data_IF_377195119672
#
_entry.id   IF_377195119672
#
_cell.length_a   1.000
_cell.length_b   1.000
_cell.length_c   1.000
_cell.angle_alpha   90.00
_cell.angle_beta   90.00
_cell.angle_gamma   90.00
#
_symmetry.space_group_name_H-M   'P 1'
#
loop_
_entity.id
_entity.type
_entity.pdbx_description
1 polymer ?
#
# COMPACT_ATOMS: atom_id res chain seq x y z
N UNK A 1 -81.51 35.63 20.22
CA UNK A 1 -80.88 34.49 18.95
C UNK A 1 -79.65 34.76 18.82
N UNK A 2 -78.71 34.30 19.32
CA UNK A 2 -77.31 34.51 19.34
C UNK A 2 -76.32 33.67 18.15
N UNK A 3 -75.96 34.35 17.61
CA UNK A 3 -75.20 33.18 16.83
C UNK A 3 -73.76 32.81 17.41
N UNK A 4 -73.40 31.55 17.45
CA UNK A 4 -72.20 31.06 17.88
C UNK A 4 -71.01 31.33 17.24
N UNK A 5 -70.19 31.66 17.59
CA UNK A 5 -68.73 31.70 17.18
C UNK A 5 -68.23 30.76 16.85
N UNK A 6 -67.72 29.99 15.63
CA UNK A 6 -67.01 28.92 15.51
C UNK A 6 -65.22 29.23 16.16
N UNK A 7 -65.21 28.59 16.71
CA UNK A 7 -63.63 28.07 17.47
C UNK A 7 -62.81 28.06 16.46
N UNK A 8 -61.96 28.76 16.01
CA UNK A 8 -60.77 28.53 15.20
C UNK A 8 -59.81 27.46 15.88
N UNK A 9 -59.16 26.78 15.99
CA UNK A 9 -58.05 25.67 16.23
C UNK A 9 -56.92 26.95 16.31
N UNK A 10 -55.92 26.79 16.80
CA UNK A 10 -55.02 27.45 17.22
C UNK A 10 -53.39 27.24 16.44
N UNK A 11 -53.60 27.83 15.05
CA UNK A 11 -52.37 27.72 14.63
C UNK A 11 -50.52 27.20 15.13
N UNK A 12 -50.86 27.64 16.35
CA UNK A 12 -49.10 27.73 17.21
C UNK A 12 -49.04 25.79 17.75
N UNK A 13 -50.17 25.23 17.12
CA UNK A 13 -49.58 23.66 17.06
C UNK A 13 -49.32 22.93 16.05
N UNK A 14 -49.80 23.54 14.85
CA UNK A 14 -49.34 22.48 13.81
C UNK A 14 -47.86 23.37 13.30
N UNK A 15 -47.38 24.86 13.39
CA UNK A 15 -46.43 25.17 13.37
C UNK A 15 -45.00 24.54 14.39
N UNK A 16 -45.29 24.09 15.50
CA UNK A 16 -44.70 23.36 16.42
C UNK A 16 -44.28 21.76 15.90
N UNK A 17 -45.04 21.02 15.69
CA UNK A 17 -44.62 20.01 14.76
C UNK A 17 -44.09 20.18 13.78
N UNK A 18 -44.04 20.57 12.73
CA UNK A 18 -43.09 20.72 11.57
C UNK A 18 -42.12 21.35 12.11
N UNK A 19 -41.88 22.17 13.05
CA UNK A 19 -40.62 22.08 13.24
C UNK A 19 -39.63 21.33 13.94
N UNK A 20 -40.43 20.53 14.52
CA UNK A 20 -40.04 18.85 15.45
C UNK A 20 -39.83 18.13 14.16
N UNK A 21 -39.90 17.96 12.78
CA UNK A 21 -39.78 17.07 11.88
C UNK A 21 -38.89 17.89 11.34
N UNK A 22 -38.55 18.48 10.95
CA UNK A 22 -37.63 19.24 10.60
C UNK A 22 -36.24 19.05 10.84
N UNK A 23 -36.47 19.08 12.09
CA UNK A 23 -35.16 19.21 12.69
C UNK A 23 -34.43 17.69 13.16
N UNK A 24 -35.56 16.96 13.49
CA UNK A 24 -35.43 15.27 13.13
C UNK A 24 -34.41 15.02 12.00
N UNK A 25 -35.11 15.09 10.66
CA UNK A 25 -34.44 15.36 9.67
C UNK A 25 -32.94 15.85 9.50
N UNK A 26 -33.04 16.94 9.76
CA UNK A 26 -31.15 17.61 9.68
C UNK A 26 -30.17 17.25 10.98
N UNK A 27 -30.78 16.49 12.06
CA UNK A 27 -30.07 15.46 12.90
C UNK A 27 -29.89 14.25 11.92
N UNK A 28 -30.58 13.85 11.71
CA UNK A 28 -30.56 12.46 10.66
C UNK A 28 -29.44 12.61 9.40
N UNK A 29 -29.23 13.77 8.81
CA UNK A 29 -28.42 13.90 8.07
C UNK A 29 -26.62 14.52 8.32
N UNK A 30 -26.78 15.44 9.31
CA UNK A 30 -25.47 16.04 9.73
C UNK A 30 -25.13 14.28 10.38
N UNK A 31 -25.88 13.23 10.96
CA UNK A 31 -25.22 11.96 11.65
C UNK A 31 -24.60 11.55 10.31
N UNK A 32 -24.99 11.10 8.75
CA UNK A 32 -24.61 10.40 8.05
C UNK A 32 -23.86 11.06 7.17
N UNK A 33 -23.82 12.59 7.33
CA UNK A 33 -22.56 13.03 6.34
C UNK A 33 -21.62 13.15 7.57
N UNK A 34 -21.38 13.06 8.34
CA UNK A 34 -19.96 13.00 9.28
C UNK A 34 -20.01 11.78 9.14
N UNK A 35 -21.24 10.65 9.20
CA UNK A 35 -20.07 9.15 9.12
C UNK A 35 -19.29 8.79 7.27
N UNK A 36 -20.19 9.75 6.97
CA UNK A 36 -19.50 9.62 5.52
C UNK A 36 -18.17 10.15 5.50
N UNK A 37 -18.08 11.20 6.02
CA UNK A 37 -16.77 11.94 5.84
C UNK A 37 -15.85 11.38 6.80
N UNK A 38 -16.06 10.25 7.65
CA UNK A 38 -15.01 9.42 8.58
C UNK A 38 -14.68 8.58 7.83
N UNK A 39 -15.54 7.66 7.11
CA UNK A 39 -15.34 7.01 5.78
C UNK A 39 -14.81 6.90 4.89
N UNK A 40 -14.43 8.41 4.55
CA UNK A 40 -13.98 8.89 3.14
C UNK A 40 -12.33 9.04 4.00
N UNK A 41 -11.91 9.49 5.01
CA UNK A 41 -10.61 9.74 5.97
C UNK A 41 -10.23 8.48 5.83
N UNK A 42 -10.66 7.40 6.27
CA UNK A 42 -10.24 6.03 6.89
C UNK A 42 -10.08 5.43 5.42
N UNK A 43 -10.47 5.99 4.48
CA UNK A 43 -10.10 5.29 3.00
C UNK A 43 -8.91 6.01 2.47
N UNK A 44 -9.26 7.27 2.52
CA UNK A 44 -7.87 8.31 2.26
C UNK A 44 -6.40 7.54 3.14
N UNK A 45 -6.36 7.40 4.52
CA UNK A 45 -5.35 6.83 5.17
C UNK A 45 -4.92 5.64 4.73
N UNK A 46 -5.85 4.47 4.60
CA UNK A 46 -5.47 3.24 4.39
C UNK A 46 -5.03 3.65 2.68
N UNK A 47 -5.23 3.91 1.60
CA UNK A 47 -4.83 4.23 0.26
C UNK A 47 -3.24 4.68 0.43
N UNK A 48 -2.81 5.96 1.52
CA UNK A 48 -1.85 6.30 1.57
C UNK A 48 -1.00 5.13 2.69
N UNK A 49 -1.45 4.65 3.12
CA UNK A 49 -0.37 3.65 4.15
C UNK A 49 -0.52 2.13 3.34
N UNK A 50 -1.10 1.81 2.40
CA UNK A 50 -0.97 1.07 1.35
C UNK A 50 0.17 1.40 0.22
N UNK A 51 0.13 2.54 -0.17
CA UNK A 51 1.36 3.22 -1.26
C UNK A 51 2.64 3.25 -0.50
N UNK A 52 2.47 3.77 0.74
CA UNK A 52 4.10 3.80 1.61
C UNK A 52 4.60 2.67 1.52
N UNK A 53 3.95 1.66 1.88
CA UNK A 53 4.13 0.40 2.29
C UNK A 53 4.97 -0.56 0.75
N UNK A 54 3.91 -0.67 0.42
CA UNK A 54 4.67 -0.45 -1.69
C UNK A 54 5.66 -0.28 -2.17
N UNK A 55 6.04 1.02 -1.71
CA UNK A 55 7.30 2.22 -2.07
C UNK A 55 8.43 1.56 -1.21
N UNK A 56 8.28 1.22 0.08
CA UNK A 56 9.10 0.61 1.17
C UNK A 56 9.63 -0.78 0.25
N UNK A 57 8.59 -1.61 0.21
CA UNK A 57 8.96 -2.92 -0.23
C UNK A 57 9.43 -2.71 -1.69
N UNK A 58 9.13 -1.95 -2.58
CA UNK A 58 9.84 -1.46 -3.75
C UNK A 58 11.58 -1.19 -3.51
N UNK A 59 11.53 -0.20 -2.49
CA UNK A 59 13.10 0.10 -2.43
C UNK A 59 14.16 -0.70 -1.83
N UNK A 60 13.85 -1.98 -1.18
CA UNK A 60 14.11 -2.80 -0.67
C UNK A 60 14.69 -4.06 -1.80
N UNK A 61 13.27 -4.38 -2.72
CA UNK A 61 13.59 -5.06 -3.96
C UNK A 61 14.70 -4.20 -4.73
N UNK A 62 14.71 -3.09 -5.13
CA UNK A 62 15.75 -2.19 -5.47
C UNK A 62 17.24 -2.32 -5.27
N UNK A 63 17.50 -1.90 -3.67
CA UNK A 63 18.68 -2.18 -2.98
C UNK A 63 19.32 -3.59 -3.21
N UNK A 64 18.24 -4.87 -2.99
CA UNK A 64 18.61 -6.41 -3.21
C UNK A 64 19.07 -6.38 -5.03
N UNK A 65 18.32 -5.75 -5.72
CA UNK A 65 18.78 -5.97 -6.85
C UNK A 65 19.97 -5.16 -7.48
N UNK A 66 20.30 -4.11 -6.43
CA UNK A 66 21.55 -3.60 -6.91
C UNK A 66 22.70 -4.43 -6.37
N UNK A 67 22.39 -4.85 -4.65
CA UNK A 67 23.29 -6.18 -4.77
C UNK A 67 23.61 -7.12 -5.46
N UNK A 68 22.44 -7.94 -6.22
CA UNK A 68 22.59 -8.85 -6.75
C UNK A 68 23.61 -8.48 -7.99
N UNK A 69 23.55 -7.35 -8.95
CA UNK A 69 23.97 -6.82 -10.16
C UNK A 69 25.82 -6.69 -9.59
N UNK A 70 25.77 -6.55 -8.04
CA UNK A 70 27.39 -6.10 -7.85
C UNK A 70 27.83 -7.90 -7.29
N UNK A 71 27.06 -8.73 -7.26
CA UNK A 71 27.90 -9.96 -7.12
C UNK A 71 28.87 -11.03 -7.62
N UNK A 72 29.28 -10.63 -8.86
CA UNK A 72 30.33 -10.65 -9.20
C UNK A 72 32.05 -10.75 -8.67
N UNK A 73 32.54 -12.39 -9.13
CA UNK A 73 34.13 -12.01 -8.77
C UNK A 73 34.64 -11.49 -9.81
N UNK A 74 36.26 -11.40 -9.34
CA UNK A 74 36.89 -10.37 -10.52
C UNK A 74 37.36 -11.80 -11.50
N UNK A 75 37.17 -12.95 -11.38
CA UNK A 75 37.70 -13.79 -12.06
C UNK A 75 36.52 -14.43 -12.97
N UNK A 76 35.52 -14.08 -12.78
CA UNK A 76 33.48 -13.79 -13.46
C UNK A 76 34.18 -12.76 -14.40
N UNK A 77 35.15 -11.92 -14.97
CA UNK A 77 34.96 -10.71 -15.83
C UNK A 77 35.53 -11.12 -17.16
N UNK A 78 34.79 -11.20 -17.88
CA UNK A 78 35.07 -11.56 -19.48
C UNK A 78 35.52 -10.44 -20.33
N UNK A 79 36.42 -10.62 -21.10
CA UNK A 79 37.15 -9.91 -21.93
C UNK A 79 36.52 -9.53 -23.31
N UNK A 80 36.10 -8.56 -23.60
CA UNK A 80 35.12 -8.39 -24.67
C UNK A 80 35.66 -7.77 -25.36
N UNK A 81 35.70 -7.28 -27.10
CA UNK A 81 36.10 -6.66 -27.90
C UNK A 81 35.72 -4.97 -27.38
N UNK A 82 34.79 -4.43 -26.54
CA UNK A 82 34.15 -3.15 -26.22
C UNK A 82 34.74 -2.80 -24.82
N UNK A 83 35.41 -3.97 -24.21
CA UNK A 83 35.93 -3.69 -22.53
C UNK A 83 35.53 -4.81 -22.10
N UNK A 84 35.65 -4.76 -20.61
CA UNK A 84 35.19 -5.60 -19.37
C UNK A 84 33.92 -6.20 -19.32
N UNK A 85 33.23 -7.19 -19.26
CA UNK A 85 32.16 -6.99 -18.98
C UNK A 85 32.15 -8.56 -17.55
N UNK A 86 31.19 -8.24 -15.94
CA UNK A 86 30.80 -9.07 -15.40
C UNK A 86 29.80 -10.33 -16.46
N UNK A 87 30.25 -11.22 -15.73
CA UNK A 87 29.16 -12.70 -15.61
C UNK A 87 28.61 -12.04 -14.32
N UNK A 88 27.31 -12.02 -14.60
CA UNK A 88 26.39 -12.77 -13.39
C UNK A 88 25.77 -14.12 -13.47
N UNK A 89 26.42 -14.90 -12.03
CA UNK A 89 25.53 -16.16 -12.30
C UNK A 89 24.13 -16.40 -11.57
N UNK A 90 23.20 -16.73 -11.59
CA UNK A 90 21.67 -16.94 -10.90
C UNK A 90 22.34 -17.41 -9.12
N UNK A 91 23.30 -18.17 -9.34
CA UNK A 91 22.93 -18.74 -7.31
C UNK A 91 24.03 -17.64 -6.85
N UNK A 92 24.83 -17.08 -7.34
CA UNK A 92 25.66 -15.68 -7.01
C UNK A 92 25.05 -14.40 -6.67
N UNK A 93 23.74 -14.36 -7.50
CA UNK A 93 23.07 -13.33 -7.62
C UNK A 93 21.75 -14.05 -6.03
N UNK A 94 21.31 -15.09 -5.98
CA UNK A 94 20.14 -15.18 -5.26
C UNK A 94 20.85 -15.11 -3.84
N UNK A 95 21.99 -16.02 -3.62
CA UNK A 95 22.78 -16.00 -2.16
C UNK A 95 23.35 -14.33 -1.92
N UNK A 96 23.79 -13.49 -2.80
CA UNK A 96 23.54 -11.94 -2.14
C UNK A 96 22.53 -11.01 -2.00
N UNK A 97 21.02 -11.68 -2.38
CA UNK A 97 19.84 -11.22 -2.53
C UNK A 97 19.58 -11.81 -1.06
N UNK A 98 19.59 -13.02 -0.80
CA UNK A 98 18.71 -13.50 0.25
C UNK A 98 19.89 -13.12 1.73
N UNK A 99 21.35 -12.45 1.62
CA UNK A 99 21.76 -12.31 2.47
C UNK A 99 21.45 -10.94 2.85
N UNK A 100 21.31 -10.13 1.23
CA UNK A 100 20.96 -8.68 2.03
C UNK A 100 19.29 -8.28 2.27
N UNK A 101 18.44 -9.29 1.93
CA UNK A 101 17.18 -9.11 2.38
C UNK A 101 17.40 -9.78 4.22
N UNK A 102 17.72 -10.92 4.43
CA UNK A 102 18.02 -11.09 5.40
C UNK A 102 18.59 -10.43 6.74
N UNK A 103 19.32 -9.48 6.35
CA UNK A 103 20.20 -8.58 7.07
C UNK A 103 19.10 -7.11 7.44
N UNK A 104 18.34 -6.94 6.37
CA UNK A 104 17.47 -5.85 6.10
C UNK A 104 15.98 -6.21 7.05
N UNK A 105 15.77 -7.37 7.10
CA UNK A 105 14.68 -7.99 8.28
C UNK A 105 13.92 -7.06 9.27
N UNK A 106 14.66 -6.16 9.87
CA UNK A 106 14.15 -4.99 10.93
C UNK A 106 13.69 -4.31 10.14
N UNK A 107 13.00 -4.08 8.95
CA UNK A 107 12.05 -3.03 8.61
C UNK A 107 10.70 -3.30 9.03
N UNK A 108 10.22 -4.26 9.30
CA UNK A 108 8.62 -4.44 9.99
C UNK A 108 7.64 -5.54 8.76
N UNK A 109 8.32 -5.66 7.57
CA UNK A 109 7.33 -6.08 6.99
C UNK A 109 6.86 -7.67 7.30
N UNK A 110 5.50 -7.67 7.26
CA UNK A 110 4.85 -8.70 7.50
C UNK A 110 5.46 -9.98 6.50
N UNK A 111 5.30 -10.92 6.70
CA UNK A 111 5.71 -12.19 5.88
C UNK A 111 6.36 -11.81 4.69
N UNK A 112 7.34 -11.81 4.52
CA UNK A 112 8.53 -11.01 3.37
C UNK A 112 9.14 -12.32 3.18
N UNK A 113 8.88 -12.34 1.68
CA UNK A 113 9.22 -12.95 0.79
C UNK A 113 10.25 -12.79 -0.64
N UNK A 114 10.92 -13.64 -0.93
CA UNK A 114 11.67 -13.76 -2.25
C UNK A 114 11.03 -14.66 -3.23
N UNK A 115 9.95 -14.19 -3.88
CA UNK A 115 9.94 -14.94 -5.60
C UNK A 115 11.00 -15.42 -6.02
N UNK A 116 11.38 -13.93 -6.60
CA UNK A 116 12.34 -14.56 -7.61
C UNK A 116 13.72 -14.07 -7.28
N UNK A 117 14.86 -13.99 -7.67
CA UNK A 117 16.21 -13.86 -7.29
C UNK A 117 17.13 -14.31 -8.44
N UNK A 118 17.19 -13.51 -9.77
CA UNK A 118 18.05 -14.00 -10.68
C UNK A 118 18.38 -13.45 -11.72
N UNK A 119 19.54 -13.58 -13.13
CA UNK A 119 20.25 -13.18 -13.66
C UNK A 119 19.34 -13.81 -15.26
N UNK A 120 19.08 -13.19 -15.99
CA UNK A 120 18.63 -14.06 -17.20
C UNK A 120 19.22 -13.34 -18.57
N UNK A 121 20.21 -12.74 -18.34
CA UNK A 121 21.45 -11.98 -19.75
C UNK A 121 22.72 -12.02 -19.15
N UNK A 122 22.70 -12.30 -17.74
CA UNK A 122 24.37 -12.41 -17.15
C UNK A 122 24.92 -11.00 -16.96
N UNK A 123 24.15 -10.11 -17.06
CA UNK A 123 24.59 -8.63 -17.05
C UNK A 123 23.51 -7.92 -16.06
N UNK A 124 22.21 -8.17 -15.84
CA UNK A 124 21.30 -7.39 -14.72
C UNK A 124 20.83 -8.66 -13.66
N UNK A 125 20.22 -8.21 -12.26
CA UNK A 125 19.98 -8.98 -11.41
C UNK A 125 18.18 -8.63 -11.50
N UNK A 126 17.48 -9.26 -11.62
CA UNK A 126 16.26 -9.22 -10.80
C UNK A 126 15.77 -9.79 -9.44
N UNK A 127 14.86 -8.85 -9.21
CA UNK A 127 14.76 -9.50 -7.80
C UNK A 127 13.02 -8.97 -7.80
N UNK A 128 12.60 -10.29 -6.98
CA UNK A 128 10.67 -9.81 -6.73
C UNK A 128 10.61 -10.55 -5.80
N UNK A 129 10.18 -9.34 -4.86
CA UNK A 129 9.53 -9.39 -3.48
C UNK A 129 8.19 -9.67 -2.67
N UNK A 130 7.81 -9.78 -2.40
CA UNK A 130 6.32 -10.46 -1.57
C UNK A 130 6.03 -9.69 -0.36
N UNK A 131 5.30 -8.96 -0.04
CA UNK A 131 5.17 -9.22 1.86
C UNK A 131 3.36 -8.72 1.91
N UNK A 132 2.95 -8.86 3.17
CA UNK A 132 1.40 -8.64 3.22
C UNK A 132 1.35 -7.31 4.20
N UNK A 133 0.85 -6.37 3.87
CA UNK A 133 -0.31 -5.28 4.40
C UNK A 133 -1.06 -5.60 5.08
N UNK A 134 -1.24 -5.41 6.58
CA UNK A 134 -2.03 -5.56 7.41
C UNK A 134 -2.11 -4.03 8.41
N UNK A 135 -3.03 -2.88 7.33
CA UNK A 135 -3.52 -1.84 8.57
C UNK A 135 -4.55 -2.76 9.66
N UNK A 136 -4.83 -1.38 10.78
CA UNK A 136 -5.00 -2.19 11.99
C UNK A 136 -6.66 -1.88 11.46
N UNK A 137 -7.19 -1.18 10.92
CA UNK A 137 -8.55 -1.22 10.84
C UNK A 137 -9.17 -1.95 9.18
N UNK A 138 -8.43 -1.99 8.41
CA UNK A 138 -8.25 -3.37 7.46
C UNK A 138 -8.06 -4.55 8.07
N UNK A 139 -7.87 -4.94 8.46
CA UNK A 139 -7.58 -6.15 9.27
C UNK A 139 -8.77 -6.70 10.39
N UNK A 140 -9.52 -5.49 10.11
CA UNK A 140 -10.50 -6.18 10.92
C UNK A 140 -11.92 -6.98 9.61
N UNK A 141 -11.83 -6.51 8.77
CA UNK A 141 -12.20 -6.79 7.14
C UNK A 141 -11.83 -7.73 6.61
N UNK A 142 -10.33 -7.98 6.20
CA UNK A 142 -9.21 -8.46 5.48
C UNK A 142 -8.32 -9.25 6.56
N UNK A 143 -8.79 -9.85 7.70
CA UNK A 143 -7.42 -10.39 8.71
C UNK A 143 -6.23 -10.89 8.22
N UNK A 144 -6.51 -11.43 6.80
CA UNK A 144 -5.40 -12.50 6.44
C UNK A 144 -4.21 -11.04 5.67
N UNK A 145 -4.93 -9.92 5.15
CA UNK A 145 -4.07 -8.89 5.21
C UNK A 145 -4.21 -8.36 3.09
N UNK A 146 -3.26 -7.42 2.85
CA UNK A 146 -3.45 -7.72 1.11
C UNK A 146 -1.73 -8.38 0.97
N UNK A 147 -1.93 -9.03 0.11
CA UNK A 147 -0.84 -8.96 -0.25
C UNK A 147 0.18 -7.90 -1.75
N UNK A 148 1.39 -8.08 -1.61
CA UNK A 148 1.83 -6.41 -2.22
C UNK A 148 3.28 -7.25 -2.83
N UNK A 149 3.21 -7.25 -4.31
CA UNK A 149 4.46 -7.65 -4.89
C UNK A 149 4.89 -6.47 -5.82
N UNK A 150 6.17 -6.75 -5.45
CA UNK A 150 7.03 -5.80 -6.51
C UNK A 150 8.45 -5.88 -7.38
N UNK A 151 8.81 -5.95 -8.10
CA UNK A 151 10.10 -6.18 -8.73
C UNK A 151 10.78 -5.34 -9.49
N UNK A 152 12.09 -5.37 -9.08
CA UNK A 152 13.01 -4.53 -9.31
C UNK A 152 14.39 -4.89 -10.44
N UNK A 153 15.00 -4.12 -10.92
CA UNK A 153 16.08 -4.75 -12.09
C UNK A 153 17.35 -3.74 -12.14
N UNK A 154 18.18 -4.30 -11.60
CA UNK A 154 20.01 -3.66 -11.99
C UNK A 154 20.72 -3.95 -12.71
N UNK A 155 21.41 -2.82 -13.24
CA UNK A 155 22.60 -3.41 -14.32
C UNK A 155 23.66 -3.02 -13.55
N UNK A 156 24.50 -4.59 -13.43
CA UNK A 156 26.12 -4.10 -14.09
C UNK A 156 26.71 -3.20 -14.91
N UNK A 157 27.73 -1.82 -14.26
CA UNK A 157 28.01 -1.37 -15.40
C UNK A 157 29.59 -1.26 -14.73
N UNK A 158 30.48 -1.83 -15.71
CA UNK A 158 31.68 -1.16 -15.86
C UNK A 158 31.88 -0.14 -16.21
N UNK A 159 32.24 1.13 -15.63
CA UNK A 159 32.87 2.14 -16.16
C UNK A 159 34.58 2.08 -16.31
#
# INVERSE_FOLDING_TARGET
>A
MMPSTPNRPSSSHEHRLALEDEQGSALLLTIFYGFLSLVLIFLVVAATSLYLERKRLFTLADGAALVGAESYDLDDVELTPNGYRPKLTADKVALAVADYVAASQGDGFTELQIEEATTNDSASSTVSLSAYWKPPFVSLLVPEGIRIDVTATARSIFS
#
